data_IF_324591868915
#
_entry.id   IF_324591868915
#
_cell.length_a   1.000
_cell.length_b   1.000
_cell.length_c   1.000
_cell.angle_alpha   90.00
_cell.angle_beta   90.00
_cell.angle_gamma   90.00
#
_symmetry.space_group_name_H-M   'P 1'
#
loop_
_entity.id
_entity.type
_entity.pdbx_description
1 polymer ?
#
# COMPACT_ATOMS: atom_id res chain seq x y z
N UNK A 1 -25.25 1.46 10.71
CA UNK A 1 -23.17 1.07 10.66
C UNK A 1 -22.96 1.73 11.88
N UNK A 2 -22.26 0.60 12.97
CA UNK A 2 -21.80 1.29 13.72
C UNK A 2 -20.55 2.18 13.47
N UNK A 3 -20.48 3.81 14.07
CA UNK A 3 -18.76 4.66 14.11
C UNK A 3 -17.58 3.97 14.87
N UNK A 4 -17.61 3.21 15.89
CA UNK A 4 -17.07 2.89 16.64
C UNK A 4 -16.56 1.87 15.96
N UNK A 5 -15.11 1.77 16.61
CA UNK A 5 -14.58 0.12 16.61
C UNK A 5 -14.89 -0.76 17.56
N UNK A 6 -15.10 -2.04 16.82
CA UNK A 6 -15.54 -3.32 17.54
C UNK A 6 -14.05 -3.78 18.74
N UNK A 7 -14.33 -3.84 20.08
CA UNK A 7 -13.56 -3.78 21.37
C UNK A 7 -12.14 -4.59 20.76
N UNK A 8 -12.53 -5.54 19.65
CA UNK A 8 -11.08 -6.10 19.44
C UNK A 8 -10.60 -5.46 18.32
N UNK A 9 -11.13 -4.67 17.65
CA UNK A 9 -10.09 -3.65 16.72
C UNK A 9 -9.87 -2.76 17.33
N UNK A 10 -10.51 -2.17 18.54
CA UNK A 10 -9.81 -1.42 19.14
C UNK A 10 -8.39 -1.80 20.07
N UNK A 11 -8.38 -2.44 20.21
CA UNK A 11 -7.43 -3.91 20.92
C UNK A 11 -6.14 -4.00 20.03
N UNK A 12 -6.64 -4.18 18.72
CA UNK A 12 -5.53 -4.25 17.63
C UNK A 12 -4.88 -3.10 17.11
N UNK A 13 -5.88 -1.48 17.04
CA UNK A 13 -5.09 -0.77 16.98
C UNK A 13 -4.30 -0.61 18.52
N UNK A 14 -4.53 -0.41 19.34
CA UNK A 14 -3.66 -0.67 20.81
C UNK A 14 -2.03 -0.95 20.75
N UNK A 15 -2.16 -2.78 20.28
CA UNK A 15 -1.64 -3.65 19.73
C UNK A 15 -0.62 -2.89 18.91
N UNK A 16 -1.11 -2.72 17.92
CA UNK A 16 0.00 -2.08 16.62
C UNK A 16 0.14 -0.16 16.86
N UNK A 17 -0.40 0.02 17.74
CA UNK A 17 0.41 1.01 17.56
C UNK A 17 1.08 1.39 18.87
N UNK A 18 1.20 1.04 20.04
CA UNK A 18 2.43 0.71 21.04
C UNK A 18 3.61 -0.11 20.27
N UNK A 19 3.48 -0.89 19.28
CA UNK A 19 4.41 -1.74 18.57
C UNK A 19 5.15 -0.42 17.75
N UNK A 20 4.91 0.12 16.84
CA UNK A 20 4.78 1.80 16.22
C UNK A 20 5.38 2.44 16.95
N UNK A 21 5.11 3.08 18.13
CA UNK A 21 5.96 3.87 19.31
C UNK A 21 7.09 3.30 19.57
N UNK A 22 7.13 1.89 20.24
CA UNK A 22 8.34 1.14 20.83
C UNK A 22 9.39 0.84 19.35
N UNK A 23 9.08 -0.02 18.44
CA UNK A 23 9.60 -0.39 17.65
C UNK A 23 10.20 0.67 16.44
N UNK A 24 9.34 1.39 15.63
CA UNK A 24 8.93 1.59 14.22
C UNK A 24 10.07 3.46 14.48
N UNK A 25 9.03 4.32 15.30
CA UNK A 25 9.24 5.61 15.74
C UNK A 25 10.80 5.78 16.06
N UNK A 26 11.74 5.53 17.21
CA UNK A 26 13.23 4.99 16.68
C UNK A 26 13.80 5.63 15.65
N UNK A 27 13.73 4.65 14.66
CA UNK A 27 14.34 4.47 13.91
C UNK A 27 13.77 4.81 12.20
N UNK A 28 12.44 5.76 12.56
CA UNK A 28 11.92 6.16 11.18
C UNK A 28 12.45 7.04 10.71
N UNK A 29 13.25 7.96 11.04
CA UNK A 29 14.08 9.12 10.43
C UNK A 29 15.29 8.51 9.94
N UNK A 30 15.95 7.24 10.93
CA UNK A 30 17.37 6.98 10.28
C UNK A 30 17.28 5.79 8.90
N UNK A 31 15.84 5.10 8.56
CA UNK A 31 15.70 4.27 7.66
C UNK A 31 15.01 5.15 6.84
N UNK A 32 14.59 6.18 6.73
CA UNK A 32 14.24 7.15 5.67
C UNK A 32 15.60 7.79 5.12
N UNK A 33 16.42 8.41 5.63
CA UNK A 33 17.86 8.99 5.66
C UNK A 33 18.57 7.91 4.79
N UNK A 34 18.95 6.54 5.53
CA UNK A 34 19.35 5.85 5.03
C UNK A 34 19.07 4.93 3.75
N UNK A 35 17.91 5.55 2.50
CA UNK A 35 17.29 4.68 2.34
C UNK A 35 17.35 2.97 2.26
N UNK A 36 16.56 2.57 3.40
CA UNK A 36 16.27 1.32 3.29
C UNK A 36 15.41 0.70 3.86
N UNK A 37 14.84 -0.60 3.10
CA UNK A 37 14.27 -1.40 3.73
C UNK A 37 14.07 -1.61 5.24
N UNK A 38 13.23 -1.56 6.28
CA UNK A 38 13.30 -2.00 7.41
C UNK A 38 13.32 -3.45 7.50
N UNK A 39 13.72 -4.27 7.35
CA UNK A 39 13.89 -5.59 7.50
C UNK A 39 13.04 -6.21 9.19
N UNK A 40 14.36 -5.55 10.16
CA UNK A 40 13.96 -5.93 11.41
C UNK A 40 12.53 -5.23 11.75
N UNK A 41 11.94 -4.49 11.28
CA UNK A 41 10.34 -4.24 11.31
C UNK A 41 9.71 -5.23 10.87
N UNK A 42 10.09 -6.09 9.38
CA UNK A 42 9.06 -6.84 8.94
C UNK A 42 9.61 -8.34 9.90
N UNK A 43 10.59 -8.25 10.18
CA UNK A 43 10.70 -9.33 11.16
C UNK A 43 9.22 -9.68 12.29
N UNK A 44 9.62 -8.13 13.51
CA UNK A 44 8.62 -8.41 14.33
C UNK A 44 7.36 -8.28 13.48
N UNK A 45 6.77 -7.81 12.41
CA UNK A 45 5.50 -7.59 12.13
C UNK A 45 5.22 -9.19 11.88
N UNK A 46 6.06 -10.22 11.49
CA UNK A 46 5.57 -11.93 11.20
C UNK A 46 5.44 -12.10 12.35
N UNK A 47 6.44 -11.91 13.36
CA UNK A 47 6.64 -12.94 14.81
C UNK A 47 4.84 -12.40 15.61
N UNK A 48 4.26 -11.20 15.18
CA UNK A 48 2.86 -10.66 16.04
C UNK A 48 1.89 -11.40 14.91
N UNK A 49 2.34 -11.75 13.75
CA UNK A 49 1.35 -12.44 12.97
C UNK A 49 0.22 -11.22 11.81
N UNK A 50 1.00 -9.70 12.25
CA UNK A 50 0.48 -8.52 11.47
C UNK A 50 0.63 -8.60 10.28
N UNK A 51 1.72 -9.48 9.91
CA UNK A 51 1.78 -9.68 8.15
C UNK A 51 0.57 -10.21 7.62
N UNK A 52 -0.41 -11.29 7.97
CA UNK A 52 -1.33 -11.98 7.67
C UNK A 52 -3.07 -11.47 8.35
N UNK A 53 -3.16 -10.57 8.76
CA UNK A 53 -4.02 -9.77 9.61
C UNK A 53 -5.48 -10.23 8.40
N UNK A 54 -5.41 -10.00 7.59
CA UNK A 54 -6.50 -10.08 6.91
C UNK A 54 -6.92 -11.67 5.87
N UNK A 55 -5.48 -12.65 5.90
CA UNK A 55 -5.42 -13.97 5.83
C UNK A 55 -6.11 -14.72 6.41
N UNK A 56 -6.70 -16.10 6.23
CA UNK A 56 -7.34 -16.95 6.87
C UNK A 56 -6.49 -17.70 7.96
N UNK A 57 -6.94 -18.24 9.05
CA UNK A 57 -6.18 -18.99 10.08
C UNK A 57 -5.56 -19.80 9.29
N UNK A 58 -6.18 -20.47 8.54
CA UNK A 58 -5.91 -22.00 7.86
C UNK A 58 -4.32 -21.98 7.00
N UNK A 59 -3.92 -20.89 6.66
CA UNK A 59 -2.54 -20.23 6.20
C UNK A 59 -1.85 -19.51 7.04
N UNK A 60 -2.03 -19.64 8.16
CA UNK A 60 -1.28 -18.66 9.35
C UNK A 60 -1.83 -17.45 9.36
N UNK A 61 -2.21 -17.22 9.05
CA UNK A 61 -3.01 -15.26 9.56
C UNK A 61 -4.00 -15.40 10.19
N UNK A 62 -4.59 -13.90 10.70
CA UNK A 62 -5.60 -13.80 11.66
C UNK A 62 -6.97 -14.32 11.56
N UNK A 63 -7.10 -13.94 10.08
CA UNK A 63 -8.78 -13.96 9.67
C UNK A 63 -9.38 -12.82 9.90
N UNK A 64 -8.85 -11.54 10.41
CA UNK A 64 -9.50 -10.47 10.80
C UNK A 64 -10.56 -9.51 9.40
N UNK A 65 -10.38 -9.67 8.69
CA UNK A 65 -10.61 -8.88 7.67
C UNK A 65 -9.86 -7.65 7.20
N UNK A 66 -10.53 -6.74 6.22
CA UNK A 66 -10.29 -5.37 5.69
C UNK A 66 -10.34 -4.68 6.68
N UNK A 67 -11.04 -4.34 7.58
CA UNK A 67 -11.31 -3.17 8.80
C UNK A 67 -9.95 -3.49 9.48
N UNK A 68 -9.98 -4.82 10.01
CA UNK A 68 -8.51 -4.68 10.94
C UNK A 68 -7.22 -4.31 10.00
N UNK A 69 -7.17 -4.99 9.26
CA UNK A 69 -6.05 -4.21 8.09
C UNK A 69 -5.50 -2.77 8.23
N UNK A 70 -6.67 -2.31 7.29
CA UNK A 70 -6.72 -0.93 7.52
C UNK A 70 -6.13 -0.64 8.97
N UNK A 71 -6.51 -0.61 9.49
CA UNK A 71 -5.30 -0.06 11.05
C UNK A 71 -4.43 -0.25 11.25
N UNK A 72 -4.26 -1.68 10.85
CA UNK A 72 -2.70 -2.07 10.74
C UNK A 72 -1.79 -0.87 9.92
N UNK A 73 -2.42 -0.78 8.84
CA UNK A 73 -1.72 0.32 7.45
C UNK A 73 -1.80 1.76 7.82
N UNK A 74 -2.82 2.15 8.64
CA UNK A 74 -2.63 3.43 9.38
C UNK A 74 -1.96 3.85 10.33
N UNK A 75 -1.85 3.00 11.19
CA UNK A 75 -0.63 3.09 12.21
C UNK A 75 0.57 2.82 11.77
N UNK A 76 0.79 2.25 11.01
CA UNK A 76 2.05 2.21 10.05
C UNK A 76 2.29 3.79 9.36
N UNK A 77 1.82 3.94 8.99
CA UNK A 77 1.64 5.10 8.03
C UNK A 77 1.70 6.25 8.82
N UNK A 78 0.85 6.21 9.88
CA UNK A 78 1.07 7.38 11.06
C UNK A 78 2.94 7.43 11.75
N UNK A 79 3.59 6.59 11.48
CA UNK A 79 4.98 6.79 11.62
C UNK A 79 6.16 6.84 10.68
N UNK A 80 6.10 5.55 9.77
CA UNK A 80 6.58 5.96 8.37
C UNK A 80 6.04 5.54 7.12
N UNK A 81 5.67 6.47 5.83
CA UNK A 81 4.78 6.46 5.05
C UNK A 81 5.60 4.99 4.06
N UNK A 82 6.63 4.69 4.07
CA UNK A 82 7.47 3.86 3.62
C UNK A 82 7.93 2.63 3.74
N UNK A 83 7.62 2.33 5.61
CA UNK A 83 7.12 1.00 5.61
C UNK A 83 5.64 0.59 5.72
N UNK A 84 4.86 1.67 5.62
CA UNK A 84 3.17 1.49 5.46
C UNK A 84 2.55 0.71 4.23
N UNK A 85 3.83 1.31 3.22
CA UNK A 85 3.56 1.20 1.54
C UNK A 85 3.68 -0.29 1.16
N UNK A 86 4.96 -0.47 1.97
CA UNK A 86 5.52 -1.64 1.52
C UNK A 86 4.90 -3.09 2.29
N UNK A 87 4.53 -2.70 3.04
CA UNK A 87 3.44 -3.64 4.34
C UNK A 87 2.27 -3.79 3.47
N UNK A 88 2.00 -2.49 2.87
CA UNK A 88 0.75 -2.57 1.75
C UNK A 88 0.39 -3.71 0.46
N UNK A 89 1.51 -3.37 0.27
CA UNK A 89 1.95 -3.70 -1.06
C UNK A 89 1.94 -5.79 -0.62
N UNK A 90 3.00 -6.04 -0.21
CA UNK A 90 3.03 -6.94 0.70
C UNK A 90 1.92 -7.97 0.95
N UNK A 91 0.86 -7.05 1.87
CA UNK A 91 -0.42 -7.86 2.27
C UNK A 91 -1.60 -7.75 1.20
N UNK A 92 -1.58 -6.40 0.71
CA UNK A 92 -3.04 -6.07 -0.28
C UNK A 92 -2.68 -6.90 -1.58
N UNK A 93 -1.42 -6.55 -2.45
CA UNK A 93 -1.43 -6.94 -3.39
C UNK A 93 -0.67 -8.06 -3.86
N UNK A 94 0.07 -8.76 -3.17
CA UNK A 94 0.82 -10.03 -3.06
C UNK A 94 -0.40 -11.28 -2.35
N UNK A 95 0.02 -11.41 -0.94
CA UNK A 95 -0.88 -12.54 -0.05
C UNK A 95 -2.60 -12.55 -0.49
N UNK A 96 -3.42 -11.24 -0.72
CA UNK A 96 -4.61 -11.24 -0.39
C UNK A 96 -4.68 -12.27 -2.55
N UNK A 97 -4.65 -11.41 -3.45
CA UNK A 97 -4.48 -12.46 -4.83
C UNK A 97 -4.37 -13.87 -4.53
N UNK A 98 -2.94 -14.51 -3.50
CA UNK A 98 -3.31 -15.84 -3.26
C UNK A 98 -3.92 -16.73 -2.64
N UNK A 99 -4.76 -15.83 -1.77
CA UNK A 99 -5.95 -16.40 -1.11
C UNK A 99 -7.14 -16.68 -1.58
N UNK A 100 -7.23 -15.40 -2.79
CA UNK A 100 -8.56 -14.92 -3.57
C UNK A 100 -8.40 -16.63 -4.50
N UNK A 101 -7.41 -16.58 -5.09
CA UNK A 101 -7.18 -17.39 -6.31
C UNK A 101 -6.35 -18.63 -6.55
N UNK A 102 -5.72 -18.48 -5.06
CA UNK A 102 -4.53 -19.57 -5.80
C UNK A 102 -5.09 -20.92 -5.50
N UNK A 103 -4.72 -22.19 -5.90
CA UNK A 103 -4.89 -23.48 -5.62
C UNK A 103 -4.58 -23.78 -4.21
N UNK A 104 -4.63 -24.63 -3.59
CA UNK A 104 -3.98 -25.16 -2.46
C UNK A 104 -2.99 -25.75 -2.27
N UNK A 105 -2.22 -26.06 -2.78
CA UNK A 105 -0.93 -26.03 -3.08
C UNK A 105 -0.05 -24.70 -3.57
N UNK A 106 -0.54 -23.93 -3.86
CA UNK A 106 -0.15 -22.24 -4.46
C UNK A 106 -0.08 -21.61 -2.44
N UNK A 107 -1.34 -22.22 -2.34
CA UNK A 107 -1.57 -21.51 -1.10
C UNK A 107 -0.22 -21.78 0.39
N UNK A 108 -0.51 -23.36 0.27
CA UNK A 108 0.44 -23.57 0.65
C UNK A 108 1.85 -23.36 1.06
N UNK A 109 1.97 -23.19 -0.17
CA UNK A 109 3.49 -23.14 -1.33
C UNK A 109 4.21 -21.41 -0.85
N UNK A 110 3.12 -20.70 -0.86
CA UNK A 110 3.29 -19.03 -1.42
C UNK A 110 2.83 -18.50 -0.05
N UNK A 111 1.44 -18.75 -0.09
CA UNK A 111 0.67 -17.72 0.81
C UNK A 111 0.84 -17.68 2.61
N UNK A 112 0.81 -19.25 3.00
CA UNK A 112 1.48 -19.44 4.15
C UNK A 112 2.70 -19.07 4.55
N UNK A 113 4.15 -18.80 3.97
CA UNK A 113 5.05 -17.99 4.13
C UNK A 113 5.01 -16.62 4.54
N UNK A 114 4.30 -15.98 3.00
CA UNK A 114 3.79 -14.76 3.39
C UNK A 114 3.06 -14.29 4.52
N UNK A 115 1.83 -14.79 4.69
CA UNK A 115 1.37 -14.58 6.00
C UNK A 115 1.67 -14.41 7.61
N UNK A 116 2.80 -15.71 7.40
CA UNK A 116 3.92 -15.84 8.44
C UNK A 116 4.81 -15.09 8.76
N UNK A 117 4.83 -13.79 7.98
CA UNK A 117 6.38 -13.46 7.45
C UNK A 117 7.58 -13.74 7.77
N UNK A 118 7.75 -15.08 7.20
CA UNK A 118 8.77 -16.09 6.67
C UNK A 118 9.54 -15.40 5.02
N UNK A 119 8.54 -14.80 4.10
CA UNK A 119 8.73 -14.58 2.98
C UNK A 119 7.83 -13.21 3.15
N UNK A 120 8.40 -12.12 1.80
CA UNK A 120 7.81 -10.75 1.38
C UNK A 120 7.44 -11.17 -0.20
N UNK A 121 6.08 -10.47 0.07
CA UNK A 121 5.49 -10.50 -0.89
C UNK A 121 5.76 -8.57 -2.16
N UNK A 122 5.45 -8.87 -3.14
CA UNK A 122 5.55 -7.31 -4.47
C UNK A 122 4.00 -7.86 -5.66
N UNK A 123 3.51 -7.19 -6.85
CA UNK A 123 2.93 -6.79 -7.35
C UNK A 123 3.15 -6.42 -8.37
N UNK A 124 3.09 -7.21 -9.34
CA UNK A 124 3.93 -6.13 -10.73
C UNK A 124 3.10 -6.16 -12.22
N UNK A 125 2.22 -5.56 -12.00
CA UNK A 125 1.04 -4.61 -13.15
C UNK A 125 2.00 -4.02 -14.16
N UNK A 126 2.55 -2.44 -13.40
CA UNK A 126 3.10 -1.33 -14.00
C UNK A 126 4.12 -1.53 -14.96
N UNK A 127 3.87 -0.92 -16.44
CA UNK A 127 5.43 -1.27 -17.56
C UNK A 127 5.79 -0.08 -17.95
N UNK A 128 6.97 0.11 -19.05
CA UNK A 128 7.35 1.33 -18.88
C UNK A 128 6.00 2.73 -19.86
N UNK A 129 5.37 2.01 -20.75
CA UNK A 129 4.12 2.42 -21.59
C UNK A 129 2.76 2.02 -21.11
N UNK A 130 2.73 1.11 -20.01
CA UNK A 130 1.25 0.96 -19.81
C UNK A 130 1.71 1.38 -17.49
N UNK A 131 0.50 2.57 -17.62
CA UNK A 131 0.74 3.16 -16.23
C UNK A 131 -0.91 3.05 -15.70
N UNK A 132 -1.79 4.23 -15.98
CA UNK A 132 -2.87 4.16 -15.85
C UNK A 132 -3.63 3.99 -16.89
N UNK A 133 -3.38 3.19 -18.12
CA UNK A 133 -3.84 2.95 -18.90
C UNK A 133 -3.31 1.03 -18.64
N UNK A 134 -3.88 0.54 -17.91
CA UNK A 134 -3.06 -0.72 -17.07
C UNK A 134 -3.65 -2.11 -17.89
N UNK A 135 -4.07 -2.11 -18.89
CA UNK A 135 -4.77 -2.96 -19.58
C UNK A 135 -3.68 -3.67 -20.37
N UNK A 136 -2.99 -1.89 -20.98
CA UNK A 136 -2.27 -2.17 -22.24
C UNK A 136 -0.39 -2.68 -22.06
N UNK A 137 -0.75 -4.02 -21.62
CA UNK A 137 0.62 -4.78 -21.42
C UNK A 137 1.70 -4.82 -22.43
N UNK A 138 2.94 -4.89 -22.43
CA UNK A 138 3.47 -5.64 -23.76
C UNK A 138 4.31 -6.81 -22.99
N UNK A 139 4.46 -7.07 -21.67
CA UNK A 139 5.09 -8.63 -21.13
C UNK A 139 4.50 -9.49 -21.71
N UNK A 140 4.81 -10.43 -22.19
CA UNK A 140 4.04 -11.73 -23.12
C UNK A 140 4.26 -12.62 -22.07
N UNK A 141 3.47 -13.34 -22.36
CA UNK A 141 3.51 -14.92 -21.75
C UNK A 141 3.51 -16.00 -22.90
N UNK A 142 4.22 -16.44 -23.42
CA UNK A 142 4.23 -17.67 -24.57
C UNK A 142 4.28 -19.02 -23.89
N UNK A 143 3.27 -19.97 -24.33
CA UNK A 143 3.29 -21.43 -23.47
C UNK A 143 3.96 -22.29 -24.64
N UNK A 144 4.89 -22.60 -24.33
CA UNK A 144 5.80 -23.65 -24.53
C UNK A 144 6.32 -25.27 -24.08
N UNK A 145 5.19 -26.36 -24.56
CA UNK A 145 5.07 -27.21 -23.71
C UNK A 145 4.17 -27.56 -22.82
N UNK A 146 4.91 -27.74 -21.44
CA UNK A 146 4.09 -27.94 -19.90
C UNK A 146 4.73 -26.59 -19.48
N UNK A 147 5.06 -25.28 -20.06
CA UNK A 147 6.09 -24.29 -19.22
C UNK A 147 5.20 -22.64 -19.88
N UNK A 148 5.48 -21.98 -19.41
CA UNK A 148 5.07 -20.36 -20.40
C UNK A 148 6.85 -19.82 -19.91
N UNK A 149 6.77 -18.96 -20.93
CA UNK A 149 8.32 -18.53 -21.28
C UNK A 149 7.39 -16.87 -21.70
N UNK A 150 8.55 -16.47 -20.51
CA UNK A 150 7.89 -14.94 -20.52
C UNK A 150 9.15 -13.84 -20.30
N UNK A 151 8.73 -12.75 -21.14
CA UNK A 151 9.59 -11.77 -21.38
C UNK A 151 9.01 -10.37 -21.61
N UNK A 152 9.59 -9.15 -20.90
CA UNK A 152 9.36 -8.36 -20.67
C UNK A 152 9.87 -7.48 -19.45
N UNK A 153 9.34 -6.07 -19.11
CA UNK A 153 9.93 -5.14 -18.88
C UNK A 153 8.76 -4.53 -17.56
N UNK A 154 9.08 -4.70 -15.97
CA UNK A 154 7.88 -4.17 -15.26
C UNK A 154 8.76 -2.84 -14.49
N UNK A 155 7.86 -1.86 -14.01
CA UNK A 155 8.67 -0.74 -13.88
C UNK A 155 7.24 -0.21 -12.35
N UNK A 156 8.27 0.40 -11.41
CA UNK A 156 7.77 0.70 -10.14
C UNK A 156 6.98 0.21 -9.44
N UNK A 157 8.02 -1.05 -8.99
CA UNK A 157 7.03 -2.53 -8.33
C UNK A 157 7.88 -2.23 -6.99
N UNK A 158 7.17 -2.09 -6.31
CA UNK A 158 7.51 -2.23 -4.69
C UNK A 158 7.58 -3.38 -5.07
N UNK A 159 8.64 -3.22 -3.50
CA UNK A 159 9.28 -4.50 -2.71
C UNK A 159 9.84 -5.83 -3.32
N UNK A 160 10.43 -5.25 -5.02
CA UNK A 160 10.74 -6.43 -6.08
C UNK A 160 12.28 -7.07 -5.68
N UNK A 161 12.98 -6.02 -5.38
CA UNK A 161 14.37 -6.30 -5.14
C UNK A 161 14.34 -6.81 -3.42
N UNK A 162 13.47 -6.82 -2.48
CA UNK A 162 13.22 -7.92 -1.54
C UNK A 162 12.36 -8.74 -1.30
N UNK A 163 11.37 -8.99 -2.29
CA UNK A 163 10.54 -10.05 -2.40
C UNK A 163 11.06 -11.43 -2.65
N UNK A 164 10.27 -12.58 -2.07
CA UNK A 164 10.16 -14.13 -2.43
C UNK A 164 9.67 -14.55 -3.45
N UNK A 165 8.14 -13.77 -3.44
CA UNK A 165 7.34 -13.83 -4.63
C UNK A 165 6.98 -12.68 -4.91
N UNK A 166 6.76 -12.67 -6.26
CA UNK A 166 6.20 -11.62 -7.65
C UNK A 166 4.93 -12.17 -7.73
N UNK A 167 3.60 -11.18 -7.78
CA UNK A 167 2.60 -11.39 -8.22
C UNK A 167 2.16 -10.89 -9.53
N UNK A 168 2.69 -11.41 -11.23
CA UNK A 168 3.27 -11.21 -12.17
C UNK A 168 1.89 -11.01 -13.08
N UNK A 169 1.53 -9.60 -13.69
CA UNK A 169 0.60 -9.89 -14.74
C UNK A 169 1.33 -10.15 -16.26
N UNK A 170 1.07 -10.77 -17.49
CA UNK A 170 1.54 -10.76 -18.60
C UNK A 170 0.65 -11.33 -19.27
N UNK A 171 0.81 -10.66 -20.70
CA UNK A 171 -0.43 -10.75 -22.14
C UNK A 171 -0.10 -12.67 -22.33
N UNK A 172 -0.74 -13.40 -22.61
CA UNK A 172 -1.01 -14.22 -22.89
C UNK A 172 -1.89 -14.70 -24.08
N UNK A 173 -2.58 -13.85 -24.45
CA UNK A 173 -3.43 -13.58 -25.67
C UNK A 173 -3.67 -12.42 -26.62
N UNK A 174 -2.59 -11.61 -27.42
CA UNK A 174 -2.58 -10.14 -27.75
C UNK A 174 -3.94 -9.95 -28.35
N UNK A 175 -4.91 -11.30 -28.95
CA UNK A 175 -5.90 -10.87 -29.52
C UNK A 175 -6.94 -10.93 -28.60
N UNK A 176 -6.80 -11.40 -27.92
CA UNK A 176 -8.41 -11.08 -26.85
C UNK A 176 -8.79 -9.73 -25.83
N UNK A 177 -7.79 -9.11 -25.89
CA UNK A 177 -7.75 -7.67 -25.08
C UNK A 177 -7.59 -8.28 -24.02
N UNK A 178 -8.32 -7.19 -22.88
CA UNK A 178 -9.02 -7.79 -21.39
C UNK A 178 -8.30 -9.26 -20.82
N UNK A 179 -9.09 -10.31 -21.88
CA UNK A 179 -8.90 -11.77 -21.95
C UNK A 179 -7.67 -12.05 -21.76
N UNK A 180 -7.18 -11.67 -22.43
CA UNK A 180 -6.01 -12.15 -23.04
C UNK A 180 -5.10 -11.69 -22.04
N UNK A 181 -5.06 -11.17 -20.96
CA UNK A 181 -3.79 -11.09 -19.75
C UNK A 181 -4.15 -12.39 -18.65
N UNK A 182 -3.41 -12.85 -17.87
CA UNK A 182 -2.89 -13.89 -17.10
C UNK A 182 -2.28 -13.31 -16.07
N UNK A 183 -2.09 -14.08 -14.88
CA UNK A 183 -1.28 -13.93 -13.54
C UNK A 183 -0.32 -14.98 -13.16
N UNK A 184 0.93 -14.77 -13.07
CA UNK A 184 2.10 -16.00 -12.45
C UNK A 184 2.81 -15.35 -11.29
N UNK A 185 2.83 -16.37 -10.83
CA UNK A 185 3.81 -16.54 -9.19
C UNK A 185 4.96 -16.28 -9.71
N UNK A 186 6.04 -15.25 -9.85
CA UNK A 186 7.62 -15.39 -10.09
C UNK A 186 8.08 -15.74 -8.58
N UNK A 187 8.87 -16.67 -8.73
CA UNK A 187 9.84 -16.49 -7.68
C UNK A 187 11.65 -15.97 -7.92
N UNK A 188 11.87 -14.78 -7.58
CA UNK A 188 13.10 -13.91 -7.91
C UNK A 188 14.56 -14.95 -7.51
N UNK A 189 14.00 -15.42 -6.84
CA UNK A 189 15.55 -15.90 -6.27
C UNK A 189 15.50 -17.49 -7.29
N UNK A 190 14.92 -17.89 -7.54
CA UNK A 190 15.01 -19.24 -8.62
C UNK A 190 14.48 -19.37 -9.98
N UNK A 191 13.80 -18.34 -10.71
CA UNK A 191 13.29 -17.94 -11.87
C UNK A 191 14.30 -17.54 -12.77
N UNK A 192 15.41 -18.63 -13.23
CA UNK A 192 16.17 -17.97 -14.24
C UNK A 192 15.99 -16.96 -15.17
N UNK A 193 16.41 -15.47 -15.54
CA UNK A 193 16.03 -14.56 -16.37
C UNK A 193 15.55 -13.50 -15.53
N UNK A 194 15.08 -13.22 -15.16
CA UNK A 194 14.63 -12.28 -13.42
C UNK A 194 15.50 -11.65 -13.14
N UNK A 195 15.96 -10.31 -13.91
CA UNK A 195 16.89 -9.00 -13.35
C UNK A 195 16.24 -8.12 -13.11
N UNK A 196 16.72 -7.40 -11.13
CA UNK A 196 16.32 -5.75 -10.94
C UNK A 196 17.38 -5.30 -11.97
N UNK A 197 16.71 -4.28 -12.76
CA UNK A 197 17.89 -3.13 -13.62
C UNK A 197 17.78 -1.85 -12.83
N UNK A 198 16.96 -1.61 -12.08
CA UNK A 198 16.74 -0.29 -11.29
C UNK A 198 16.29 -0.21 -10.04
N UNK A 199 16.69 0.14 -8.82
CA UNK A 199 15.93 0.73 -7.65
C UNK A 199 15.50 2.02 -8.29
N UNK A 200 14.63 2.88 -7.85
CA UNK A 200 14.43 4.03 -8.35
C UNK A 200 14.76 5.14 -6.65
N UNK A 201 15.23 6.17 -7.36
CA UNK A 201 15.51 7.40 -6.04
C UNK A 201 14.26 8.03 -6.15
N UNK A 202 13.81 8.19 -5.27
CA UNK A 202 12.48 8.90 -5.24
C UNK A 202 12.18 10.65 -4.22
N UNK A 203 11.36 11.11 -4.44
CA UNK A 203 10.88 12.19 -3.80
C UNK A 203 10.62 11.96 -2.27
N UNK A 204 10.02 10.79 -1.75
CA UNK A 204 9.43 10.30 -0.54
C UNK A 204 9.50 8.59 -0.77
N UNK A 205 9.21 8.43 0.56
CA UNK A 205 9.32 6.56 1.15
C UNK A 205 10.17 6.09 0.59
N UNK A 206 11.70 6.88 0.90
CA UNK A 206 12.53 6.04 1.12
C UNK A 206 12.78 4.46 1.72
N UNK A 207 12.41 4.22 2.56
CA UNK A 207 12.30 2.96 3.11
C UNK A 207 11.32 2.17 2.40
N UNK A 208 10.45 2.49 1.36
CA UNK A 208 10.04 1.28 1.06
C UNK A 208 11.20 1.58 -0.68
N UNK A 209 11.89 0.12 -1.18
CA UNK A 209 11.87 0.12 -2.27
C UNK A 209 11.63 -0.01 -3.41
N UNK A 210 11.46 0.58 -4.87
CA UNK A 210 10.61 0.42 -5.86
C UNK A 210 11.60 0.39 -6.50
N UNK A 211 11.19 -0.68 -7.56
CA UNK A 211 12.25 -1.34 -8.26
C UNK A 211 11.29 -1.29 -10.03
N UNK A 212 12.58 -1.37 -11.18
CA UNK A 212 12.48 -1.91 -12.26
C UNK A 212 12.97 -2.90 -12.63
N UNK A 213 12.28 -4.38 -13.32
CA UNK A 213 13.52 -5.22 -13.81
C UNK A 213 12.50 -5.83 -14.74
N UNK A 214 13.63 -6.36 -15.40
CA UNK A 214 13.14 -7.42 -16.62
C UNK A 214 13.74 -9.03 -16.59
N UNK A 215 12.20 -9.31 -17.51
CA UNK A 215 12.15 -10.93 -17.74
C UNK A 215 12.73 -11.43 -18.61
N UNK A 216 13.85 -12.32 -19.07
CA UNK A 216 14.53 -12.60 -20.10
C UNK A 216 14.25 -13.60 -20.47
N UNK A 217 13.30 -14.62 -21.51
CA UNK A 217 13.24 -15.64 -21.16
C UNK A 217 12.76 -16.89 -19.94
N UNK A 218 12.31 -16.35 -19.12
CA UNK A 218 11.70 -16.61 -17.64
C UNK A 218 10.77 -17.30 -17.89
N UNK A 219 11.44 -19.14 -17.61
CA UNK A 219 10.55 -20.45 -17.52
C UNK A 219 9.97 -20.61 -16.35
N UNK A 220 8.37 -20.51 -16.52
CA UNK A 220 7.73 -20.69 -15.25
C UNK A 220 6.68 -22.20 -15.71
N UNK A 221 7.12 -22.91 -15.07
CA UNK A 221 6.10 -24.72 -15.19
C UNK A 221 4.59 -24.13 -14.69
N UNK A 222 3.25 -24.98 -15.50
CA UNK A 222 1.92 -24.77 -15.47
C UNK A 222 1.27 -24.15 -14.14
N UNK A 223 2.24 -25.00 -13.12
CA UNK A 223 1.46 -24.73 -12.08
C UNK A 223 2.14 -23.35 -11.17
N UNK A 224 2.55 -22.60 -11.62
CA UNK A 224 3.02 -20.82 -11.07
C UNK A 224 1.43 -20.08 -11.83
N UNK A 225 0.88 -20.55 -12.67
CA UNK A 225 -0.18 -19.66 -13.27
C UNK A 225 -0.97 -19.76 -12.13
N UNK A 226 -1.32 -18.36 -11.61
CA UNK A 226 -2.35 -18.17 -10.44
C UNK A 226 -4.05 -18.03 -11.17
N UNK A 227 -4.64 -18.67 -10.87
CA UNK A 227 -6.59 -18.84 -11.38
C UNK A 227 -6.00 -19.39 -12.63
N UNK A 228 -6.86 -19.39 -13.65
CA UNK A 228 -7.22 -19.94 -15.15
C UNK A 228 -6.78 -18.61 -15.94
N UNK A 229 -6.06 -19.08 -17.13
CA UNK A 229 -5.73 -18.16 -18.70
C UNK A 229 -6.88 -17.55 -18.93
N UNK A 230 -6.37 -15.91 -19.21
CA UNK A 230 -7.44 -14.86 -19.57
C UNK A 230 -7.92 -14.19 -18.03
N UNK A 231 -8.44 -14.76 -17.26
CA UNK A 231 -8.79 -14.30 -16.12
C UNK A 231 -7.87 -12.54 -15.18
N UNK A 232 -6.86 -12.59 -15.33
CA UNK A 232 -5.55 -12.07 -15.02
C UNK A 232 -6.04 -10.47 -14.87
N UNK A 233 -7.04 -9.86 -15.77
CA UNK A 233 -7.59 -8.38 -15.75
C UNK A 233 -8.52 -8.56 -14.41
N UNK A 234 -9.60 -9.40 -14.49
CA UNK A 234 -10.65 -9.08 -13.61
C UNK A 234 -10.27 -9.50 -12.22
N UNK A 235 -8.58 -10.24 -12.09
CA UNK A 235 -8.07 -10.90 -10.62
C UNK A 235 -7.37 -8.76 -10.07
N UNK A 236 -6.65 -8.66 -11.33
CA UNK A 236 -6.43 -7.10 -11.09
C UNK A 236 -7.64 -5.73 -10.71
N UNK A 237 -8.82 -6.07 -11.05
CA UNK A 237 -9.96 -5.03 -10.86
C UNK A 237 -10.40 -5.25 -9.65
N UNK A 238 -10.23 -6.89 -8.62
CA UNK A 238 -10.49 -7.01 -7.47
C UNK A 238 -9.70 -7.04 -6.76
N UNK A 239 -8.07 -7.05 -6.94
CA UNK A 239 -7.11 -6.52 -6.03
C UNK A 239 -6.85 -4.93 -6.23
N UNK A 240 -7.43 -4.21 -6.84
CA UNK A 240 -6.91 -3.20 -6.80
C UNK A 240 -7.86 -2.16 -5.56
N UNK A 241 -9.59 -2.93 -5.80
CA UNK A 241 -10.41 -2.31 -4.73
C UNK A 241 -10.16 -2.69 -3.46
N UNK A 242 -9.56 -3.74 -2.81
CA UNK A 242 -8.55 -3.88 -1.92
C UNK A 242 -7.44 -2.96 -1.45
N UNK A 243 -6.52 -2.71 -2.70
CA UNK A 243 -5.32 -2.11 -2.62
C UNK A 243 -5.65 -0.30 -2.88
N UNK A 244 -7.08 0.31 -2.88
CA UNK A 244 -7.33 1.61 -2.58
C UNK A 244 -7.61 1.66 -1.78
N UNK A 245 -8.58 0.65 -0.76
CA UNK A 245 -8.78 1.07 0.47
C UNK A 245 -7.43 1.14 1.67
N UNK A 246 -6.40 -0.01 0.94
CA UNK A 246 -4.98 0.05 1.74
C UNK A 246 -4.18 1.36 1.55
N UNK A 247 -4.28 2.13 0.35
CA UNK A 247 -3.69 3.35 0.28
C UNK A 247 -4.55 4.71 0.85
N UNK A 248 -5.66 4.06 0.69
CA UNK A 248 -6.43 5.30 1.88
C UNK A 248 -6.37 5.14 3.60
N UNK A 249 -6.12 4.09 3.67
CA UNK A 249 -5.74 3.86 5.20
C UNK A 249 -4.57 4.43 5.49
N UNK A 250 -3.34 4.07 4.37
CA UNK A 250 -1.65 5.15 4.71
C UNK A 250 -1.68 6.42 4.51
N UNK A 251 -2.55 6.89 3.44
CA UNK A 251 -2.85 8.10 3.74
C UNK A 251 -4.03 8.90 4.55
N UNK A 252 -4.36 8.32 5.30
CA UNK A 252 -5.38 8.45 6.53
C UNK A 252 -3.81 8.63 8.06
N UNK A 253 -3.46 7.62 7.73
CA UNK A 253 -1.69 7.72 8.52
C UNK A 253 -1.13 8.85 8.40
N UNK A 254 -0.76 9.07 7.68
CA UNK A 254 -0.02 10.24 7.24
C UNK A 254 -0.42 11.61 7.40
N UNK A 255 -1.69 11.51 7.40
CA UNK A 255 -2.36 12.77 7.76
C UNK A 255 -2.05 13.12 9.09
N UNK A 256 -2.93 11.92 9.70
CA UNK A 256 -2.29 11.26 11.60
C UNK A 256 -1.38 12.11 11.82
N UNK A 257 -0.08 11.19 11.64
CA UNK A 257 1.10 11.61 11.95
C UNK A 257 1.57 13.32 11.75
N UNK A 258 1.05 13.89 10.42
CA UNK A 258 1.47 15.17 10.33
C UNK A 258 0.67 16.19 11.23
N UNK A 259 -0.75 15.84 11.77
CA UNK A 259 -1.27 16.62 12.36
C UNK A 259 -0.87 16.15 13.94
N UNK A 260 -0.64 15.19 14.45
CA UNK A 260 -0.09 15.04 16.01
C UNK A 260 1.29 15.77 15.71
N UNK A 261 2.16 15.73 15.32
CA UNK A 261 3.49 16.46 15.34
C UNK A 261 3.38 18.16 15.09
N UNK A 262 2.89 18.57 14.17
CA UNK A 262 1.99 19.78 14.28
C UNK A 262 1.63 20.49 15.36
N UNK A 263 0.55 19.28 15.90
CA UNK A 263 -0.32 20.15 17.60
C UNK A 263 1.03 20.07 18.26
N UNK A 264 1.20 18.72 18.55
CA UNK A 264 2.73 18.58 19.69
C UNK A 264 3.17 19.82 19.67
N UNK A 265 4.14 20.29 18.51
CA UNK A 265 4.66 21.60 18.11
C UNK A 265 4.11 23.12 18.21
N UNK A 266 2.88 23.13 17.79
CA UNK A 266 2.15 24.24 18.19
C UNK A 266 1.77 24.59 19.78
N UNK A 267 1.89 23.18 20.92
CA UNK A 267 1.27 23.52 22.36
C UNK A 267 2.85 23.94 23.24
N UNK A 268 3.89 23.61 22.39
CA UNK A 268 5.02 23.50 23.18
C UNK A 268 6.18 24.97 22.69
N UNK A 269 5.86 24.81 21.52
CA UNK A 269 6.30 26.69 21.08
C UNK A 269 5.78 27.86 21.72
N UNK A 270 6.61 28.69 22.00
CA UNK A 270 6.27 30.33 22.32
C UNK A 270 6.94 31.01 21.46
N UNK A 271 6.20 32.27 21.06
CA UNK A 271 6.22 33.34 20.21
C UNK A 271 5.17 34.56 21.03
N UNK A 272 5.68 35.36 21.18
CA UNK A 272 5.14 37.10 21.62
C UNK A 272 4.03 36.39 23.04
N UNK A 273 5.18 35.54 24.28
CA UNK A 273 5.18 35.41 25.44
C UNK A 273 4.03 34.40 25.49
N UNK A 274 3.66 33.48 24.55
CA UNK A 274 2.48 32.34 25.03
C UNK A 274 2.94 31.40 23.08
N UNK A 275 2.08 30.22 24.35
CA UNK A 275 2.19 28.93 23.06
C UNK A 275 1.65 29.51 21.65
N UNK A 276 2.19 29.27 20.79
CA UNK A 276 1.82 29.66 19.17
C UNK A 276 0.02 28.69 18.95
N UNK A 277 -0.11 27.99 19.28
CA UNK A 277 -1.54 27.15 19.69
C UNK A 277 -2.49 28.23 20.17
N UNK A 278 -2.18 29.55 20.78
CA UNK A 278 -3.38 30.54 21.51
C UNK A 278 -3.53 31.37 20.40
N UNK A 279 -3.13 31.24 19.07
CA UNK A 279 -2.91 32.09 17.83
C UNK A 279 -3.88 31.72 16.79
N UNK A 280 -4.99 32.00 16.64
CA UNK A 280 -6.66 31.67 16.14
C UNK A 280 -6.14 31.46 14.57
N UNK A 281 -5.11 32.19 14.14
CA UNK A 281 -4.96 31.83 12.81
C UNK A 281 -4.18 30.32 12.54
N UNK A 282 -3.36 29.80 13.81
CA UNK A 282 -2.34 28.37 13.87
C UNK A 282 -3.69 27.72 14.56
N UNK A 283 -4.55 28.11 15.56
CA UNK A 283 -5.44 26.72 15.84
C UNK A 283 -6.55 26.52 14.31
N UNK A 284 -6.95 27.89 13.97
CA UNK A 284 -7.51 27.17 12.51
C UNK A 284 -6.82 25.97 11.61
N UNK A 285 -5.77 26.55 11.39
CA UNK A 285 -5.04 25.27 10.79
C UNK A 285 -5.01 24.17 11.37
N UNK A 286 -4.76 24.17 12.53
CA UNK A 286 -4.79 22.82 13.28
C UNK A 286 -6.62 22.06 13.59
N UNK A 287 -7.01 23.07 13.61
CA UNK A 287 -9.14 22.21 13.55
C UNK A 287 -8.97 21.94 12.06
N UNK A 288 -8.66 22.47 10.98
CA UNK A 288 -8.90 22.02 9.65
C UNK A 288 -7.80 20.69 8.77
N UNK A 289 -6.94 20.24 10.17
CA UNK A 289 -6.15 19.45 9.81
C UNK A 289 -6.66 18.43 10.53
N UNK A 290 -7.33 18.22 11.62
CA UNK A 290 -8.15 17.38 11.89
C UNK A 290 -9.23 17.00 11.74
N UNK A 291 -10.07 17.96 11.31
CA UNK A 291 -11.58 17.81 10.07
C UNK A 291 -11.00 16.99 8.65
N UNK A 292 -9.91 16.90 8.42
CA UNK A 292 -9.57 16.75 6.95
C UNK A 292 -9.03 14.63 7.18
N UNK A 293 -8.59 15.22 8.04
CA UNK A 293 -7.85 13.29 8.50
C UNK A 293 -9.46 12.77 9.36
N UNK A 294 -10.54 13.41 9.90
CA UNK A 294 -11.15 11.94 10.46
C UNK A 294 -12.03 11.76 9.17
N UNK A 295 -12.48 12.68 8.73
CA UNK A 295 -13.00 12.73 6.95
C UNK A 295 -12.47 11.45 6.43
N UNK A 296 -11.17 11.50 6.06
CA UNK A 296 -10.52 10.35 5.66
C UNK A 296 -10.91 9.45 6.03
N UNK A 297 -10.51 9.28 7.35
CA UNK A 297 -10.87 7.90 7.94
C UNK A 297 -12.30 7.41 8.31
N UNK A 298 -12.97 7.93 8.69
CA UNK A 298 -14.86 7.51 8.26
C UNK A 298 -14.91 7.30 6.77
N UNK A 299 -14.52 7.73 5.71
CA UNK A 299 -14.63 7.44 4.40
C UNK A 299 -13.61 5.91 4.22
N UNK A 300 -12.38 5.70 4.85
CA UNK A 300 -11.94 4.21 4.70
C UNK A 300 -12.34 3.78 5.48
N UNK A 301 -12.66 3.72 6.24
CA UNK A 301 -13.80 2.77 7.18
C UNK A 301 -15.23 2.37 6.52
N UNK A 302 -15.82 3.10 6.05
CA UNK A 302 -16.94 2.75 5.42
C UNK A 302 -16.49 1.81 4.17
N UNK A 303 -15.51 2.25 3.29
CA UNK A 303 -14.81 1.65 2.20
C UNK A 303 -14.27 -0.01 3.05
N UNK A 304 -14.07 0.13 3.60
CA UNK A 304 -13.32 -1.64 4.47
C UNK A 304 -14.32 -2.32 5.11
N UNK A 305 -15.61 -1.33 5.62
CA UNK A 305 -16.73 -2.11 6.40
C UNK A 305 -17.35 -2.84 5.18
N UNK A 306 -17.73 -2.08 4.38
CA UNK A 306 -18.32 -2.92 2.78
C UNK A 306 -17.56 -3.85 2.17
N UNK A 307 -16.72 -4.12 1.90
CA UNK A 307 -15.89 -5.19 1.87
C UNK A 307 -15.34 -6.45 2.64
N UNK A 308 -15.49 -6.41 3.78
CA UNK A 308 -15.96 -7.22 4.49
C UNK A 308 -17.04 -7.88 4.38
N UNK A 309 -18.41 -7.24 4.21
CA UNK A 309 -19.76 -7.74 4.01
C UNK A 309 -19.52 -7.95 3.02
N UNK A 310 -18.27 -8.43 1.74
CA UNK A 310 -18.88 -8.93 0.19
C UNK A 310 -19.87 -7.76 -0.76
N UNK A 311 -19.97 -6.75 -0.24
CA UNK A 311 -20.49 -5.67 -1.02
C UNK A 311 -19.92 -5.29 -1.83
N UNK A 312 -20.67 -4.34 -3.20
CA UNK A 312 -19.35 -4.09 -4.16
C UNK A 312 -19.22 -2.44 -3.54
N UNK A 313 -17.18 -2.47 -3.58
CA UNK A 313 -16.59 -1.21 -3.21
C UNK A 313 -15.91 -0.79 -4.06
N UNK A 314 -16.10 -0.91 -5.31
CA UNK A 314 -15.73 -0.15 -6.25
C UNK A 314 -15.67 1.43 -6.20
N UNK A 315 -17.16 1.93 -5.83
CA UNK A 315 -17.28 3.39 -5.27
C UNK A 315 -16.52 3.86 -4.29
N UNK A 316 -16.80 3.54 -3.65
CA UNK A 316 -16.49 3.49 -1.96
C UNK A 316 -14.74 3.49 -1.30
N UNK A 317 -14.49 2.59 -2.13
CA UNK A 317 -12.96 2.51 -2.27
C UNK A 317 -12.01 3.65 -3.11
N UNK A 318 -12.65 3.99 -4.20
CA UNK A 318 -12.49 5.34 -5.42
C UNK A 318 -12.47 6.38 -4.52
N UNK A 319 -13.57 6.85 -3.71
CA UNK A 319 -14.24 7.83 -2.90
C UNK A 319 -13.14 8.09 -1.72
N UNK A 320 -12.89 7.14 -1.19
CA UNK A 320 -11.66 6.99 0.14
C UNK A 320 -10.42 7.20 -0.40
N UNK A 321 -10.08 6.66 -1.08
CA UNK A 321 -8.64 6.68 -1.50
C UNK A 321 -8.30 8.25 -2.48
N UNK A 322 -9.04 8.66 -3.03
CA UNK A 322 -9.39 10.37 -3.76
C UNK A 322 -9.35 11.42 -2.39
N UNK A 323 -10.31 11.12 -1.45
CA UNK A 323 -10.36 11.84 -0.44
C UNK A 323 -8.99 12.30 0.90
N UNK A 324 -8.51 10.73 0.71
CA UNK A 324 -7.83 10.68 1.55
C UNK A 324 -6.39 10.88 1.48
N UNK A 325 -6.08 10.14 0.39
CA UNK A 325 -4.80 10.91 -0.05
C UNK A 325 -4.61 12.87 -0.51
N UNK A 326 -5.39 13.09 -0.99
CA UNK A 326 -5.39 14.85 -1.17
C UNK A 326 -5.04 15.16 0.08
N UNK A 327 -6.57 14.92 1.64
CA UNK A 327 -6.41 15.36 2.70
C UNK A 327 -5.16 14.95 2.79
N UNK A 328 -3.97 14.06 3.42
CA UNK A 328 -3.15 13.23 3.64
C UNK A 328 -1.77 14.81 3.10
N UNK A 329 -1.80 15.21 1.85
CA UNK A 329 -1.00 16.07 1.32
C UNK A 329 -1.43 17.43 2.01
N UNK A 330 -2.66 18.09 2.06
CA UNK A 330 -2.72 18.98 2.28
C UNK A 330 -2.68 19.44 3.95
N UNK A 331 -2.79 18.24 4.62
CA UNK A 331 -2.78 18.38 6.09
C UNK A 331 -1.10 18.03 6.45
N UNK A 332 -0.19 17.82 5.75
CA UNK A 332 1.38 17.77 5.87
C UNK A 332 1.78 19.17 5.17
N UNK A 333 0.82 19.37 4.20
CA UNK A 333 1.06 20.90 3.95
C UNK A 333 1.07 21.82 4.92
N UNK A 334 -0.09 21.79 5.62
CA UNK A 334 -0.46 22.46 7.09
C UNK A 334 0.58 22.47 8.06
N UNK A 335 1.07 21.11 8.40
CA UNK A 335 2.14 20.64 9.32
C UNK A 335 3.07 21.91 9.02
N UNK A 336 3.59 21.65 7.66
CA UNK A 336 5.31 22.26 7.61
C UNK A 336 4.97 23.65 7.89
N UNK A 337 3.68 24.57 7.57
CA UNK A 337 3.36 25.83 7.88
C UNK A 337 3.43 25.87 9.02
N UNK A 338 2.34 25.19 9.94
CA UNK A 338 2.57 25.19 11.47
C UNK A 338 4.36 25.67 12.25
N UNK A 339 5.10 24.37 11.73
CA UNK A 339 6.08 24.03 12.35
C UNK A 339 7.08 25.70 11.73
N UNK A 340 6.77 26.10 10.42
CA UNK A 340 7.44 27.59 9.98
C UNK A 340 8.83 27.35 10.04
N UNK A 341 9.94 27.73 9.64
CA UNK A 341 11.11 27.39 9.41
C UNK A 341 11.47 26.07 9.45
N UNK A 342 11.29 25.22 10.82
CA UNK A 342 11.19 23.90 11.53
C UNK A 342 10.73 22.99 10.46
N UNK A 343 9.46 23.48 10.06
CA UNK A 343 8.80 21.96 9.17
C UNK A 343 9.72 22.03 7.85
N UNK A 344 10.73 23.18 7.67
CA UNK A 344 11.38 22.94 6.30
C UNK A 344 12.53 22.17 6.14
N UNK A 345 12.99 21.99 7.44
CA UNK A 345 14.27 20.95 7.80
C UNK A 345 13.89 19.92 7.85
N UNK A 346 14.98 18.83 7.79
CA UNK A 346 15.03 17.42 7.47
C UNK A 346 14.69 16.93 8.37
N UNK A 347 15.56 17.50 9.86
CA UNK A 347 15.09 16.77 11.28
C UNK A 347 13.63 16.56 11.86
N UNK A 348 12.71 17.17 11.16
CA UNK A 348 11.26 17.51 11.39
C UNK A 348 10.68 16.61 10.31
N UNK A 349 9.86 15.79 11.01
CA UNK A 349 8.72 15.12 10.48
C UNK A 349 7.77 15.22 9.41
N UNK A 350 7.51 16.68 9.71
CA UNK A 350 6.22 16.99 8.79
C UNK A 350 6.73 17.19 7.43
N UNK A 351 8.17 17.32 6.75
CA UNK A 351 8.08 17.79 5.55
C UNK A 351 8.61 16.14 4.80
N UNK A 352 8.98 15.39 5.81
CA UNK A 352 8.87 13.43 5.33
C UNK A 352 7.29 13.39 4.80
N UNK A 353 6.61 13.44 5.81
CA UNK A 353 5.13 13.27 5.47
C UNK A 353 3.99 13.80 4.28
N UNK A 354 4.83 15.34 3.98
CA UNK A 354 4.61 16.21 2.76
C UNK A 354 5.31 15.33 1.52
N UNK A 355 6.30 14.39 1.15
CA UNK A 355 7.03 13.95 0.48
C UNK A 355 6.34 12.61 0.07
N UNK A 356 6.12 12.03 1.09
CA UNK A 356 5.42 10.61 1.47
C UNK A 356 3.80 10.85 0.62
N UNK A 357 3.29 11.80 1.08
CA UNK A 357 2.13 12.13 0.90
C UNK A 357 1.06 12.32 -0.75
N UNK A 358 2.73 12.67 -1.73
CA UNK A 358 2.52 13.11 -2.79
C UNK A 358 2.35 11.82 -3.51
N UNK A 359 2.96 10.62 -3.17
CA UNK A 359 2.69 9.12 -3.95
C UNK A 359 1.48 8.62 -3.74
N UNK A 360 0.62 8.83 -2.51
CA UNK A 360 -0.61 8.84 -2.76
C UNK A 360 -1.38 8.85 -3.44
N UNK A 361 -1.44 10.28 -4.07
CA UNK A 361 -2.25 10.76 -5.73
C UNK A 361 -2.37 10.00 -6.99
N UNK A 362 -0.96 9.12 -7.11
CA UNK A 362 -0.18 9.24 -7.97
C UNK A 362 -0.82 7.19 -8.37
N UNK A 363 -0.36 6.29 -6.77
CA UNK A 363 0.07 4.86 -6.99
C UNK A 363 -1.51 4.27 -6.99
N UNK A 364 -1.83 3.36 -7.17
CA UNK A 364 -3.31 2.66 -7.35
C UNK A 364 -4.58 3.39 -7.96
N UNK A 365 -3.61 3.94 -8.89
CA UNK A 365 -4.67 4.90 -9.87
C UNK A 365 -4.91 6.14 -9.23
N UNK A 366 -4.32 6.87 -10.19
CA UNK A 366 -3.82 8.19 -9.98
C UNK A 366 -5.53 9.21 -9.26
N UNK A 367 -5.77 10.08 -8.46
CA UNK A 367 -6.54 11.11 -8.37
C UNK A 367 -7.73 11.40 -9.73
N UNK A 368 -7.06 11.23 -10.46
CA UNK A 368 -8.28 11.46 -11.97
C UNK A 368 -8.84 9.80 -12.64
N UNK A 369 -7.49 8.71 -12.39
CA UNK A 369 -8.41 7.45 -12.55
C UNK A 369 -9.62 7.23 -11.60
N UNK A 370 -9.29 8.20 -10.42
CA UNK A 370 -10.47 7.52 -8.90
C UNK A 370 -11.47 8.27 -9.46
N UNK A 371 -11.52 9.73 -10.09
CA UNK A 371 -12.58 10.49 -10.63
C UNK A 371 -13.15 10.26 -11.63
N UNK A 372 -12.76 9.18 -13.10
CA UNK A 372 -13.32 8.68 -13.64
C UNK A 372 -14.02 7.41 -13.39
N UNK A 373 -13.41 6.68 -12.01
CA UNK A 373 -14.15 5.70 -11.77
C UNK A 373 -15.25 5.89 -10.87
N UNK A 374 -15.44 6.81 -10.19
CA UNK A 374 -16.78 7.27 -9.38
C UNK A 374 -17.56 8.09 -10.37
N UNK A 375 -17.05 8.94 -11.19
CA UNK A 375 -17.99 9.26 -12.51
C UNK A 375 -19.14 8.00 -13.16
N UNK A 376 -18.23 7.14 -13.54
CA UNK A 376 -19.07 6.02 -14.25
C UNK A 376 -19.75 5.01 -13.07
N UNK A 377 -19.47 4.90 -11.91
CA UNK A 377 -20.53 4.27 -11.25
C UNK A 377 -21.51 5.62 -10.90
N UNK A 378 -21.32 6.49 -11.60
CA UNK A 378 -22.75 7.54 -10.88
C UNK A 378 -23.52 7.81 -12.41
N UNK A 379 -22.84 6.80 -13.17
CA UNK A 379 -23.40 7.17 -14.98
C UNK A 379 -23.64 8.60 -15.32
N UNK A 380 -22.21 9.19 -15.13
CA UNK A 380 -21.96 10.70 -15.69
C UNK A 380 -20.90 10.55 -16.97
#
# INVERSE_FOLDING_TARGET
>A
MDFELSAENQERREEVRAFCEAELAPIAQKIEDDRRFPAEIFDELGDRGLLGVPISEAYGGRGAGQQAYSLVVEELGRVSGGTGLSYAAHTSLASKPLDAFGTEAQKERWLEPLARGESLGAWALTEPESGSDASNLQTQAVKDGDEWVINGTKQFITNANVADSIILKAVTDPEAGYDGISTFILDPHADDGFEITKIWDKMGLHSSPTCTFTLDDVRLPEDRLLGETGEGWTQTLTTLDGGRISIAALSTGLAQGAYEAAKTYAGEREQFDQPIAEFDAVRDLIVEMYRKTERARLLTRKAAWKYDRGESTTNAAALAKLDASEAAREVAESAIQVLGGHGYMTEYAPQRFYRDAKLMEIGEGTSQIQRLIIGRELSL
#
